data_IF_925135647163
#
_entry.id   IF_925135647163
#
_cell.length_a   1.000
_cell.length_b   1.000
_cell.length_c   1.000
_cell.angle_alpha   90.00
_cell.angle_beta   90.00
_cell.angle_gamma   90.00
#
_symmetry.space_group_name_H-M   'P 1'
#
loop_
_entity.id
_entity.type
_entity.pdbx_description
1 polymer ?
#
# COMPACT_ATOMS: atom_id res chain seq x y z
N UNK A 1 28.47 19.17 8.87
CA UNK A 1 27.27 19.90 7.78
C UNK A 1 26.64 18.89 7.19
N UNK A 2 25.30 18.54 7.75
CA UNK A 2 24.49 18.26 7.16
C UNK A 2 24.04 18.69 6.01
N UNK A 3 24.15 18.19 5.00
CA UNK A 3 23.35 18.60 3.71
C UNK A 3 21.88 19.22 3.85
N UNK A 4 21.89 20.43 3.19
CA UNK A 4 20.61 21.19 2.76
C UNK A 4 19.46 20.51 2.09
N UNK A 5 19.02 19.36 2.80
CA UNK A 5 17.86 18.87 2.23
C UNK A 5 17.01 19.94 2.01
N UNK A 6 16.90 20.15 0.44
CA UNK A 6 15.52 21.11 0.20
C UNK A 6 14.22 19.93 -0.49
N UNK A 7 13.79 19.98 0.63
CA UNK A 7 12.15 18.82 0.50
C UNK A 7 10.99 20.00 0.29
N UNK A 8 10.84 19.84 -1.35
CA UNK A 8 9.06 20.90 -1.59
C UNK A 8 8.05 19.86 -0.88
N UNK A 9 7.10 20.70 -0.82
CA UNK A 9 6.14 19.72 0.43
C UNK A 9 5.66 19.59 -0.72
N UNK A 10 5.26 20.30 -1.98
CA UNK A 10 4.17 20.33 -2.83
C UNK A 10 4.34 18.73 -3.73
N UNK A 11 5.86 18.57 -3.81
CA UNK A 11 6.67 17.32 -4.57
C UNK A 11 6.06 15.65 -3.66
N UNK A 12 6.52 16.25 -2.41
CA UNK A 12 5.77 14.90 -1.09
C UNK A 12 4.35 15.01 -1.59
N UNK A 13 3.59 16.16 -1.35
CA UNK A 13 2.27 15.60 -1.81
C UNK A 13 1.88 15.00 -2.80
N UNK A 14 2.43 15.14 -4.20
CA UNK A 14 1.97 14.38 -5.32
C UNK A 14 2.57 13.13 -5.28
N UNK A 15 3.79 12.72 -4.83
CA UNK A 15 4.24 11.21 -4.56
C UNK A 15 3.13 10.95 -3.60
N UNK A 16 2.80 11.56 -2.47
CA UNK A 16 1.73 10.37 -2.07
C UNK A 16 0.02 10.40 -2.65
N UNK A 17 0.10 10.95 -3.33
CA UNK A 17 -0.96 11.09 -4.42
C UNK A 17 -0.69 9.85 -5.37
N UNK A 18 0.00 9.81 -6.16
CA UNK A 18 0.90 8.91 -6.96
C UNK A 18 0.57 7.32 -6.10
N UNK A 19 1.34 7.45 -5.03
CA UNK A 19 1.52 5.78 -4.69
C UNK A 19 -0.03 5.61 -3.93
N UNK A 20 -1.29 6.25 -3.51
CA UNK A 20 -2.43 5.92 -3.09
C UNK A 20 -2.89 5.77 -4.24
N UNK A 21 -2.76 6.09 -5.36
CA UNK A 21 -3.09 6.10 -6.92
C UNK A 21 -3.03 4.08 -6.99
N UNK A 22 -1.32 4.33 -6.78
CA UNK A 22 -1.03 2.78 -7.40
C UNK A 22 -1.79 1.61 -6.42
N UNK A 23 -1.87 2.03 -5.04
CA UNK A 23 -2.19 1.42 -4.27
C UNK A 23 -3.82 0.71 -4.13
N UNK A 24 -4.66 1.99 -4.92
CA UNK A 24 -5.92 1.64 -5.24
C UNK A 24 -6.03 1.03 -5.98
N UNK A 25 -4.77 0.54 -7.63
CA UNK A 25 -5.17 0.08 -8.72
C UNK A 25 -4.65 -1.64 -8.04
N UNK A 26 -3.60 -1.48 -7.31
CA UNK A 26 -3.29 -2.91 -7.21
C UNK A 26 -4.27 -3.23 -6.22
N UNK A 27 -5.57 -2.85 -5.09
CA UNK A 27 -6.36 -3.47 -4.19
C UNK A 27 -7.59 -3.37 -5.12
N UNK A 28 -7.76 -2.56 -6.63
CA UNK A 28 -9.06 -2.76 -7.15
C UNK A 28 -8.81 -4.55 -8.11
N UNK A 29 -7.18 -4.65 -8.26
CA UNK A 29 -7.11 -5.89 -9.18
C UNK A 29 -7.39 -7.21 -8.42
N UNK A 30 -6.96 -7.11 -6.74
CA UNK A 30 -7.05 -7.89 -6.03
C UNK A 30 -8.50 -8.56 -5.79
N UNK A 31 -9.56 -7.59 -5.47
CA UNK A 31 -10.62 -7.63 -5.34
C UNK A 31 -11.23 -8.20 -6.23
N UNK A 32 -10.87 -7.84 -7.78
CA UNK A 32 -11.72 -8.32 -9.44
C UNK A 32 -11.38 -10.08 -9.26
N UNK A 33 -9.57 -10.10 -8.72
CA UNK A 33 -9.33 -11.57 -8.96
C UNK A 33 -10.13 -12.23 -7.88
N UNK A 34 -10.06 -12.11 -6.58
CA UNK A 34 -11.11 -12.78 -5.72
C UNK A 34 -12.44 -12.60 -6.06
N UNK A 35 -13.05 -11.73 -7.14
CA UNK A 35 -14.41 -12.14 -6.87
C UNK A 35 -14.50 -13.21 -8.02
N UNK A 36 -13.84 -12.91 -9.02
CA UNK A 36 -14.06 -13.91 -10.05
C UNK A 36 -12.99 -15.49 -9.44
N UNK A 37 -12.46 -15.47 -8.70
CA UNK A 37 -11.83 -17.25 -8.45
C UNK A 37 -13.09 -17.46 -7.18
N UNK A 38 -13.96 -16.69 -6.18
CA UNK A 38 -14.99 -17.26 -5.78
C UNK A 38 -15.98 -17.40 -6.81
N UNK A 39 -16.09 -16.97 -7.71
CA UNK A 39 -17.32 -17.38 -8.29
C UNK A 39 -17.57 -18.10 -8.98
N UNK A 40 -16.30 -18.91 -9.28
CA UNK A 40 -16.18 -19.89 -10.01
C UNK A 40 -16.52 -21.32 -9.17
N UNK A 41 -16.76 -20.91 -7.87
CA UNK A 41 -16.62 -22.36 -6.87
C UNK A 41 -15.42 -23.41 -7.00
N UNK A 42 -15.68 -24.45 -6.71
CA UNK A 42 -14.13 -25.61 -6.63
C UNK A 42 -14.76 -26.75 -7.38
N UNK A 43 -13.87 -26.77 -8.51
CA UNK A 43 -14.22 -27.83 -9.82
C UNK A 43 -13.31 -28.98 -9.76
N UNK A 44 -12.28 -28.69 -8.92
CA UNK A 44 -11.46 -29.70 -8.84
C UNK A 44 -11.89 -31.46 -8.03
N UNK A 45 -13.32 -31.53 -7.34
CA UNK A 45 -13.58 -32.82 -7.80
C UNK A 45 -13.48 -33.30 -5.78
N UNK A 46 -14.26 -34.55 -5.36
CA UNK A 46 -14.66 -35.33 -4.21
C UNK A 46 -13.02 -36.57 -4.10
N UNK A 47 -12.63 -36.47 -5.05
CA UNK A 47 -11.59 -38.03 -5.44
C UNK A 47 -10.23 -37.01 -4.66
N UNK A 48 -9.85 -38.40 -4.34
CA UNK A 48 -8.09 -38.12 -3.59
C UNK A 48 -7.06 -37.50 -4.29
N UNK A 49 -7.67 -36.88 -5.45
CA UNK A 49 -6.29 -36.25 -6.47
C UNK A 49 -7.04 -34.52 -6.09
N UNK A 50 -8.56 -34.66 -5.96
CA UNK A 50 -8.96 -33.04 -6.11
C UNK A 50 -9.14 -32.87 -4.35
N UNK A 51 -9.25 -33.41 -3.58
CA UNK A 51 -8.40 -33.56 -2.06
C UNK A 51 -7.24 -32.70 -2.22
N UNK A 52 -6.34 -33.46 -2.23
CA UNK A 52 -5.12 -33.63 -2.68
C UNK A 52 -4.44 -32.10 -3.32
N UNK A 53 -5.07 -31.67 -4.34
CA UNK A 53 -4.94 -30.44 -5.34
C UNK A 53 -5.65 -29.43 -4.57
N UNK A 54 -6.56 -29.33 -3.65
CA UNK A 54 -7.12 -28.19 -3.17
C UNK A 54 -6.49 -28.21 -1.86
N UNK A 55 -6.46 -28.82 -1.16
CA UNK A 55 -6.03 -29.25 0.99
C UNK A 55 -4.65 -29.45 1.42
N UNK A 56 -4.36 -30.17 0.13
CA UNK A 56 -2.57 -30.82 0.24
C UNK A 56 -1.81 -29.34 0.89
N UNK A 57 -0.85 -30.06 1.51
CA UNK A 57 0.12 -29.05 2.44
C UNK A 57 1.01 -27.78 1.08
N UNK A 58 0.78 -28.19 -0.12
CA UNK A 58 1.19 -26.99 -0.91
C UNK A 58 -0.01 -26.55 -1.82
N UNK A 59 -1.68 -27.12 -1.63
CA UNK A 59 -2.28 -27.26 -2.53
C UNK A 59 -2.86 -25.88 -2.61
N UNK A 60 -3.89 -25.73 -4.12
CA UNK A 60 -4.24 -24.52 -4.62
C UNK A 60 -4.90 -23.60 -3.32
N UNK A 61 -5.73 -23.75 -2.24
CA UNK A 61 -6.44 -23.17 -1.78
C UNK A 61 -5.63 -22.07 -0.72
N UNK A 62 -5.08 -22.81 -0.27
CA UNK A 62 -3.72 -22.36 0.74
C UNK A 62 -2.46 -21.51 -0.62
N UNK A 63 -2.26 -21.72 -1.12
CA UNK A 63 -1.35 -20.94 -2.19
C UNK A 63 -2.28 -19.11 -2.52
N UNK A 64 -3.61 -19.79 -2.89
CA UNK A 64 -4.63 -18.83 -3.48
C UNK A 64 -4.43 -17.71 -2.19
N UNK A 65 -4.48 -17.74 -1.20
CA UNK A 65 -4.38 -17.81 -0.05
C UNK A 65 -4.05 -16.40 0.99
N UNK A 66 -2.34 -17.27 0.37
CA UNK A 66 -1.26 -16.75 0.83
C UNK A 66 -0.80 -15.40 -0.25
N UNK A 67 -1.08 -15.38 -1.71
CA UNK A 67 -0.98 -15.00 -2.33
C UNK A 67 -2.07 -13.43 -2.58
N UNK A 68 -3.10 -13.77 -2.09
CA UNK A 68 -4.15 -12.69 -1.88
C UNK A 68 -3.75 -12.30 -0.02
N UNK A 69 -3.50 -12.61 0.91
CA UNK A 69 -3.13 -11.64 2.02
C UNK A 69 -1.16 -11.09 1.61
N UNK A 70 -0.28 -11.73 0.59
CA UNK A 70 1.24 -11.07 0.36
C UNK A 70 0.66 -9.40 -0.30
N UNK A 71 -0.67 -9.52 -1.41
CA UNK A 71 -1.10 -8.56 -2.15
C UNK A 71 -1.39 -8.01 -1.23
N UNK A 72 -2.24 -7.71 -0.28
CA UNK A 72 -3.12 -7.07 0.64
C UNK A 72 -2.14 -6.46 1.61
N UNK A 73 -1.18 -6.79 1.82
CA UNK A 73 0.08 -6.49 2.66
C UNK A 73 0.83 -5.41 1.90
N UNK A 74 1.11 -5.70 0.89
CA UNK A 74 1.72 -4.49 -0.15
C UNK A 74 0.61 -3.71 -0.50
N UNK A 75 -0.06 -3.70 -0.50
CA UNK A 75 -1.08 -2.14 -0.84
C UNK A 75 -1.08 -1.72 0.49
N UNK A 76 -1.14 -2.10 1.73
CA UNK A 76 -1.36 -1.43 2.79
C UNK A 76 0.11 -0.68 3.00
N UNK A 77 1.44 -0.94 2.75
CA UNK A 77 2.35 -0.69 3.20
C UNK A 77 2.86 0.78 2.14
N UNK A 78 2.01 0.11 0.95
CA UNK A 78 2.34 1.62 -0.12
C UNK A 78 1.60 2.70 0.58
N UNK A 79 0.10 2.46 0.85
CA UNK A 79 -0.76 3.42 1.46
C UNK A 79 0.25 3.95 2.45
N UNK A 80 0.73 3.58 3.90
CA UNK A 80 1.37 3.85 4.60
C UNK A 80 2.63 4.85 4.14
N UNK A 81 3.17 4.23 3.45
CA UNK A 81 4.09 5.18 2.66
C UNK A 81 3.62 6.57 2.02
N UNK A 82 2.51 6.35 1.06
CA UNK A 82 1.72 7.75 0.86
C UNK A 82 1.26 8.42 2.54
N UNK A 83 0.74 7.85 3.36
CA UNK A 83 0.66 8.57 4.74
C UNK A 83 1.75 9.05 4.95
N UNK A 84 2.62 8.84 5.21
CA UNK A 84 4.67 9.28 5.52
C UNK A 84 4.75 9.99 4.61
N UNK A 85 4.40 10.35 3.49
CA UNK A 85 5.02 11.41 2.90
C UNK A 85 4.16 12.21 2.92
N UNK A 86 2.71 12.05 3.29
CA UNK A 86 1.79 13.34 3.62
C UNK A 86 2.11 14.05 5.02
N UNK A 87 2.83 13.55 6.15
CA UNK A 87 3.48 13.86 7.08
C UNK A 87 4.83 14.49 7.11
N UNK A 88 5.40 14.00 6.15
CA UNK A 88 6.63 15.03 5.84
C UNK A 88 6.30 16.03 5.44
N UNK A 89 6.09 16.26 4.46
CA UNK A 89 5.26 17.58 3.93
C UNK A 89 4.59 17.99 5.01
N UNK A 90 3.73 17.87 5.76
CA UNK A 90 2.77 18.76 6.87
C UNK A 90 4.19 18.74 7.93
N UNK A 91 5.36 18.45 8.02
CA UNK A 91 6.06 18.56 9.12
C UNK A 91 7.32 19.78 8.88
N UNK A 92 7.53 19.49 7.52
CA UNK A 92 8.43 20.49 6.88
C UNK A 92 7.72 21.61 7.05
N UNK A 93 6.54 22.20 6.39
CA UNK A 93 5.54 23.47 6.43
C UNK A 93 5.59 23.86 8.04
N UNK A 94 5.27 23.12 8.65
CA UNK A 94 5.27 23.53 10.11
C UNK A 94 6.70 24.45 10.48
N UNK A 95 7.84 23.66 10.36
CA UNK A 95 9.13 23.94 10.81
C UNK A 95 9.05 25.36 9.77
N UNK A 96 9.02 25.72 8.71
CA UNK A 96 9.51 26.95 7.93
C UNK A 96 8.14 28.14 8.41
N UNK A 97 6.94 27.40 8.89
CA UNK A 97 6.00 28.81 9.86
C UNK A 97 6.69 29.61 10.85
N UNK A 98 7.19 28.40 11.66
CA UNK A 98 7.96 28.57 12.64
C UNK A 98 9.31 29.43 12.81
N UNK A 99 9.84 28.84 11.63
CA UNK A 99 11.07 29.70 11.81
C UNK A 99 10.60 30.93 11.29
N UNK A 100 9.51 31.44 10.25
CA UNK A 100 9.65 32.68 9.71
C UNK A 100 8.61 33.49 11.02
N UNK A 101 7.89 32.59 11.79
CA UNK A 101 7.28 33.74 12.73
C UNK A 101 8.39 34.24 13.99
N UNK A 102 9.52 33.22 14.38
CA UNK A 102 10.47 33.72 14.95
C UNK A 102 11.37 34.84 14.73
N UNK A 103 11.81 34.78 12.99
CA UNK A 103 12.69 35.35 12.09
C UNK A 103 11.42 36.94 12.14
N UNK A 104 10.48 37.25 12.14
CA UNK A 104 9.26 37.80 12.32
C UNK A 104 9.12 38.61 13.39
N UNK A 105 8.97 37.91 14.61
CA UNK A 105 9.24 38.52 15.89
C UNK A 105 10.89 39.29 16.30
N UNK A 106 11.99 39.04 15.33
CA UNK A 106 12.80 39.82 16.14
C UNK A 106 13.08 41.22 15.07
N UNK A 107 12.69 41.58 14.62
CA UNK A 107 12.15 43.27 13.94
C UNK A 107 11.20 43.82 14.52
#
# INVERSE_FOLDING_TARGET
>A
MAGQVRLEPKGLRSAADDFEGAANIIDGVLKRLRSHADGRGACWGHDKTGDEFANGEKGYLKGRDNLYASLKNNVERIQSQAKELRNSAAAFEAAEDDNKRSLGSRR
#
